data_IF_389164495372
#
_entry.id   IF_389164495372
#
_cell.length_a   1.000
_cell.length_b   1.000
_cell.length_c   1.000
_cell.angle_alpha   90.00
_cell.angle_beta   90.00
_cell.angle_gamma   90.00
#
_symmetry.space_group_name_H-M   'P 1'
#
loop_
_entity.id
_entity.type
_entity.pdbx_description
1 polymer ?
#
# COMPACT_ATOMS: atom_id res chain seq x y z
N UNK A 1 -1.33 25.23 -8.34
CA UNK A 1 -1.58 23.51 -8.68
C UNK A 1 -0.29 23.15 -7.72
N UNK A 2 0.92 23.27 -7.72
CA UNK A 2 1.62 22.59 -7.40
C UNK A 2 1.18 22.37 -5.71
N UNK A 3 1.06 23.60 -5.19
CA UNK A 3 1.03 22.91 -3.53
C UNK A 3 -0.65 21.83 -3.70
N UNK A 4 -1.51 22.05 -4.09
CA UNK A 4 -2.70 20.94 -3.88
C UNK A 4 -2.14 19.37 -4.55
N UNK A 5 -0.72 19.60 -5.79
CA UNK A 5 -0.44 18.23 -6.14
C UNK A 5 0.45 17.63 -5.00
N UNK A 6 1.43 19.04 -4.12
CA UNK A 6 1.98 18.29 -2.89
C UNK A 6 1.64 17.60 -2.19
N UNK A 7 0.10 18.43 -1.59
CA UNK A 7 -0.56 18.29 -0.56
C UNK A 7 -1.77 16.61 -0.94
N UNK A 8 -2.21 16.31 -2.00
CA UNK A 8 -2.54 14.66 -2.88
C UNK A 8 -1.43 13.98 -2.49
N UNK A 9 -0.38 14.33 -2.54
CA UNK A 9 1.12 13.14 -3.02
C UNK A 9 1.69 13.14 -1.16
N UNK A 10 1.13 14.30 -0.41
CA UNK A 10 1.73 14.04 0.67
C UNK A 10 1.13 12.91 1.49
N UNK A 11 -0.76 13.15 1.50
CA UNK A 11 -1.48 11.96 1.91
C UNK A 11 -1.00 10.88 1.55
N UNK A 12 -0.60 10.66 -0.40
CA UNK A 12 0.42 8.94 -0.61
C UNK A 12 0.93 8.75 0.66
N UNK A 13 1.57 9.68 0.61
CA UNK A 13 2.43 9.13 1.72
C UNK A 13 2.90 8.99 3.01
N UNK A 14 1.35 9.82 3.53
CA UNK A 14 0.72 9.25 4.52
C UNK A 14 -0.04 7.87 4.94
N UNK A 15 0.35 7.19 3.90
CA UNK A 15 -0.80 5.80 3.64
C UNK A 15 0.55 4.92 3.40
N UNK A 16 1.17 5.18 2.70
CA UNK A 16 2.15 4.67 2.08
C UNK A 16 3.34 4.12 3.30
N UNK A 17 3.50 4.93 4.64
CA UNK A 17 4.01 5.08 5.46
C UNK A 17 4.19 4.14 6.67
N UNK A 18 2.76 3.54 6.88
CA UNK A 18 2.23 2.74 7.79
C UNK A 18 2.26 1.01 7.36
N UNK A 19 1.93 0.87 5.73
CA UNK A 19 1.84 0.39 5.16
C UNK A 19 3.35 -0.71 4.88
N UNK A 20 4.18 0.10 4.84
CA UNK A 20 5.85 -0.01 4.18
C UNK A 20 6.41 -0.60 5.40
N UNK A 21 6.56 -0.10 6.75
CA UNK A 21 6.64 -0.30 7.80
C UNK A 21 6.07 -1.66 8.40
N UNK A 22 4.63 -1.84 8.21
CA UNK A 22 4.28 -2.98 9.33
C UNK A 22 4.59 -3.71 7.75
N UNK A 23 4.20 -4.19 6.92
CA UNK A 23 5.02 -5.03 6.19
C UNK A 23 6.33 -5.61 6.10
N UNK A 24 7.38 -4.51 6.22
CA UNK A 24 8.91 -4.69 6.23
C UNK A 24 9.08 -5.49 7.48
N UNK A 25 8.34 -5.37 8.52
CA UNK A 25 8.39 -5.88 9.94
C UNK A 25 7.86 -7.15 9.76
N UNK A 26 6.60 -7.03 9.41
CA UNK A 26 6.31 -8.65 9.30
C UNK A 26 7.20 -9.92 8.12
N UNK A 27 8.14 -9.15 6.62
CA UNK A 27 8.99 -9.94 5.97
C UNK A 27 9.77 -10.28 6.58
N UNK A 28 10.54 -9.04 7.57
CA UNK A 28 11.84 -9.25 8.17
C UNK A 28 11.32 -10.81 9.18
N UNK A 29 10.28 -10.17 10.01
CA UNK A 29 10.20 -11.72 10.91
C UNK A 29 9.94 -13.10 10.27
N UNK A 30 9.41 -13.22 9.04
CA UNK A 30 9.16 -14.41 7.58
C UNK A 30 11.41 -14.81 7.60
N UNK A 31 11.95 -14.02 7.94
CA UNK A 31 13.54 -14.41 7.08
C UNK A 31 13.70 -13.75 6.18
N UNK A 32 12.63 -12.68 5.42
CA UNK A 32 13.28 -12.12 3.93
C UNK A 32 14.60 -11.52 3.83
N UNK A 33 14.88 -11.03 4.92
CA UNK A 33 16.38 -10.66 5.27
C UNK A 33 16.16 -9.53 4.50
N UNK A 34 17.35 -8.81 3.40
CA UNK A 34 17.28 -7.73 2.63
C UNK A 34 16.02 -7.37 1.91
N UNK A 35 15.49 -8.73 1.40
CA UNK A 35 14.52 -8.44 0.54
C UNK A 35 13.06 -8.04 0.96
N UNK A 36 12.98 -8.03 2.08
CA UNK A 36 11.79 -7.53 3.19
C UNK A 36 11.52 -6.22 2.59
N UNK A 37 12.51 -5.23 2.18
CA UNK A 37 12.67 -3.66 1.97
C UNK A 37 11.86 -3.69 0.21
N UNK A 38 12.34 -4.46 -0.55
CA UNK A 38 11.75 -4.64 -1.55
C UNK A 38 10.52 -5.06 -1.55
N UNK A 39 9.82 -6.18 -0.95
CA UNK A 39 8.86 -6.41 -0.97
C UNK A 39 7.81 -5.64 -0.38
N UNK A 40 7.99 -5.48 0.48
CA UNK A 40 7.52 -4.36 1.50
C UNK A 40 6.63 -2.81 0.36
N UNK A 41 7.85 -2.39 -0.08
CA UNK A 41 7.92 -1.46 -0.56
C UNK A 41 7.07 -1.52 -2.22
N UNK A 42 7.11 -2.44 -3.05
CA UNK A 42 6.38 -3.56 -3.91
C UNK A 42 5.01 -3.33 -3.56
N UNK A 43 4.47 -3.97 -2.62
CA UNK A 43 3.00 -4.03 -1.81
C UNK A 43 2.40 -2.45 -1.65
N UNK A 44 3.34 -2.04 -0.84
CA UNK A 44 2.73 -0.45 -0.21
C UNK A 44 2.82 0.25 -1.54
N UNK A 45 3.20 -0.03 -2.37
CA UNK A 45 3.28 0.80 -3.75
C UNK A 45 2.37 0.57 -5.18
N UNK A 46 2.12 -1.05 -4.75
CA UNK A 46 0.81 -1.46 -5.57
C UNK A 46 -0.47 -1.14 -4.87
N UNK A 47 -0.42 -0.97 -3.56
CA UNK A 47 -1.76 -0.62 -2.65
C UNK A 47 -1.78 0.51 -2.99
N UNK A 48 -0.69 1.54 -2.93
CA UNK A 48 -1.08 3.03 -3.35
C UNK A 48 -1.89 3.17 -4.69
N UNK A 49 -1.20 2.35 -5.95
CA UNK A 49 -1.80 2.94 -7.21
C UNK A 49 -3.41 1.97 -7.06
N UNK A 50 -3.59 1.09 -6.54
CA UNK A 50 -4.90 0.79 -6.27
C UNK A 50 -6.14 1.78 -5.79
N UNK A 51 -5.47 2.31 -4.42
CA UNK A 51 -6.22 3.06 -3.88
C UNK A 51 -7.09 4.48 -4.49
N UNK A 52 -5.59 4.45 -5.36
CA UNK A 52 -5.91 6.01 -6.09
C UNK A 52 -6.72 5.76 -7.43
N UNK A 53 -6.33 4.71 -8.11
CA UNK A 53 -6.70 4.06 -9.26
C UNK A 53 -8.22 3.67 -9.47
N UNK A 54 -8.90 3.45 -8.14
CA UNK A 54 -10.18 3.39 -8.30
C UNK A 54 -10.86 3.79 -6.95
N UNK A 55 -11.24 4.97 -6.65
CA UNK A 55 -11.98 5.52 -5.69
C UNK A 55 -12.82 4.64 -5.06
N UNK A 56 -13.87 4.51 -5.64
CA UNK A 56 -15.50 3.88 -5.58
C UNK A 56 -15.26 2.66 -4.38
N UNK A 57 -14.32 1.84 -5.54
CA UNK A 57 -13.82 0.32 -4.78
C UNK A 57 -12.85 0.50 -3.83
N UNK A 58 -11.98 1.35 -3.48
CA UNK A 58 -10.96 1.66 -2.41
C UNK A 58 -11.55 2.03 -1.24
N UNK A 59 -12.67 2.88 -1.28
CA UNK A 59 -13.95 3.22 -0.36
C UNK A 59 -14.81 1.94 0.30
N UNK A 60 -14.95 1.16 -0.51
CA UNK A 60 -15.78 -0.20 -0.21
C UNK A 60 -15.02 -1.01 0.44
N UNK A 61 -14.07 -1.53 -0.33
CA UNK A 61 -13.10 -2.17 0.05
C UNK A 61 -12.50 -1.99 0.84
N UNK A 62 -11.65 -1.04 1.32
CA UNK A 62 -11.19 -0.56 2.59
C UNK A 62 -12.39 -0.43 3.91
N UNK A 63 -13.52 -0.04 3.80
CA UNK A 63 -14.87 -0.16 4.56
C UNK A 63 -14.95 -1.82 5.13
N UNK A 64 -15.31 -2.59 4.20
CA UNK A 64 -15.47 -4.27 4.46
C UNK A 64 -14.36 -4.30 5.18
N UNK A 65 -13.07 -4.32 4.92
CA UNK A 65 -11.95 -4.86 6.02
C UNK A 65 -12.47 -4.38 7.00
N UNK A 66 -12.40 -3.15 7.42
CA UNK A 66 -11.94 -2.15 8.39
C UNK A 66 -13.32 -2.63 9.11
N UNK A 67 -14.44 -2.96 9.20
CA UNK A 67 -15.93 -2.96 9.56
C UNK A 67 -15.29 -4.94 10.17
N UNK A 68 -15.10 -5.48 8.85
CA UNK A 68 -14.66 -6.77 9.09
C UNK A 68 -13.36 -7.35 10.60
N UNK A 69 -12.71 -6.69 10.05
CA UNK A 69 -11.25 -6.46 10.82
C UNK A 69 -12.10 -6.35 12.18
N UNK A 70 -12.75 -4.90 12.28
CA UNK A 70 -13.13 -4.49 14.07
C UNK A 70 -14.22 -5.68 14.45
N UNK A 71 -15.06 -5.84 13.79
CA UNK A 71 -16.09 -7.26 13.94
C UNK A 71 -15.44 -8.57 14.68
N UNK A 72 -14.46 -8.91 14.22
CA UNK A 72 -13.70 -10.42 14.20
C UNK A 72 -12.54 -10.18 15.75
N UNK A 73 -12.02 -9.04 15.47
CA UNK A 73 -11.12 -8.71 17.15
C UNK A 73 -11.89 -8.38 17.95
N UNK A 74 -13.63 -8.05 18.08
CA UNK A 74 -13.82 -7.93 18.92
C UNK A 74 -14.83 -9.01 19.58
N UNK A 75 -14.88 -10.17 18.43
CA UNK A 75 -16.05 -11.11 19.08
C UNK A 75 -15.28 -12.55 18.67
N UNK A 76 -13.98 -12.46 18.13
CA UNK A 76 -13.14 -13.52 18.01
C UNK A 76 -11.96 -13.19 17.84
N UNK A 77 -11.09 -12.47 18.69
CA UNK A 77 -9.32 -12.29 18.69
C UNK A 77 -8.54 -13.77 19.60
N UNK A 78 -9.48 -14.34 20.35
CA UNK A 78 -9.02 -15.16 21.02
C UNK A 78 -8.77 -16.79 20.18
N UNK A 79 -9.58 -16.85 18.96
CA UNK A 79 -10.43 -17.91 17.75
C UNK A 79 -9.40 -17.44 17.05
N UNK A 80 -9.33 -16.58 16.11
CA UNK A 80 -9.05 -16.11 15.05
C UNK A 80 -7.76 -15.04 14.75
N UNK A 81 -6.73 -15.89 14.46
CA UNK A 81 -5.11 -15.14 14.30
C UNK A 81 -5.40 -14.14 13.03
N UNK A 82 -4.42 -13.02 13.26
CA UNK A 82 -4.50 -11.84 11.62
C UNK A 82 -4.37 -12.09 10.20
N UNK A 83 -3.90 -13.53 10.39
CA UNK A 83 -3.93 -14.40 8.82
C UNK A 83 -5.25 -14.62 8.57
N UNK A 84 -6.09 -15.05 10.05
CA UNK A 84 -7.40 -15.21 9.39
C UNK A 84 -8.34 -14.43 8.91
N UNK A 85 -7.82 -13.13 10.05
CA UNK A 85 -8.96 -12.58 9.72
C UNK A 85 -8.85 -11.63 8.58
N UNK A 86 -7.84 -11.18 8.07
CA UNK A 86 -7.24 -10.44 6.79
C UNK A 86 -8.13 -11.37 5.28
N UNK A 87 -7.82 -12.64 5.71
CA UNK A 87 -8.47 -13.56 4.74
C UNK A 87 -9.82 -13.82 4.46
N UNK A 88 -10.48 -13.58 5.82
CA UNK A 88 -12.05 -13.39 5.95
C UNK A 88 -12.56 -11.93 5.44
N UNK A 89 -11.91 -11.32 5.60
CA UNK A 89 -12.19 -9.88 4.61
C UNK A 89 -12.30 -9.74 3.69
N UNK A 90 -10.81 -9.82 2.80
CA UNK A 90 -10.32 -10.74 1.66
C UNK A 90 -11.83 -11.38 0.99
N UNK A 91 -11.82 -12.58 1.57
CA UNK A 91 -12.71 -13.28 0.63
C UNK A 91 -14.28 -12.97 0.96
N UNK A 92 -14.88 -11.77 2.02
CA UNK A 92 -16.26 -11.30 2.10
C UNK A 92 -16.04 -10.09 0.86
N UNK A 93 -14.95 -9.37 1.12
CA UNK A 93 -14.89 -8.39 -0.46
C UNK A 93 -14.86 -9.12 -1.50
N UNK A 94 -14.08 -10.03 -1.93
CA UNK A 94 -13.84 -10.50 -3.16
C UNK A 94 -15.25 -10.96 -3.36
N UNK A 95 -16.49 -11.78 -3.24
CA UNK A 95 -18.02 -12.44 -3.06
C UNK A 95 -18.88 -11.01 -3.07
N UNK A 96 -18.40 -9.62 -2.61
CA UNK A 96 -19.27 -8.67 -2.93
C UNK A 96 -18.77 -7.59 -4.26
N UNK A 97 -17.28 -7.87 -4.57
CA UNK A 97 -16.63 -7.57 -5.81
C UNK A 97 -17.41 -8.03 -7.26
N UNK A 98 -17.80 -9.97 -6.95
CA UNK A 98 -17.98 -10.84 -7.81
C UNK A 98 -19.42 -10.41 -8.24
N UNK A 99 -20.22 -10.25 -6.62
CA UNK A 99 -22.04 -9.64 -6.93
C UNK A 99 -22.59 -8.61 -6.72
N UNK A 100 -21.60 -7.18 -6.78
CA UNK A 100 -22.15 -6.35 -6.92
C UNK A 100 -21.38 -5.56 -8.01
N UNK A 101 -22.46 -4.72 -9.01
CA UNK A 101 -21.90 -4.43 -9.70
C UNK A 101 -21.70 -3.07 -9.54
N UNK A 102 -20.32 -2.07 -9.58
CA UNK A 102 -20.29 -0.86 -9.63
C UNK A 102 -20.25 -0.30 -10.96
N UNK A 103 -21.56 1.40 -10.70
CA UNK A 103 -21.73 1.99 -11.66
C UNK A 103 -20.94 2.82 -11.55
N UNK A 104 -19.66 2.35 -12.00
CA UNK A 104 -18.59 3.40 -12.61
C UNK A 104 -17.60 2.71 -13.70
N UNK A 105 -16.93 3.83 -14.54
CA UNK A 105 -16.27 2.88 -15.74
C UNK A 105 -15.18 1.68 -15.07
N UNK A 106 -15.18 0.69 -16.12
CA UNK A 106 -14.87 -0.40 -15.67
C UNK A 106 -13.20 -0.10 -15.24
N UNK A 107 -12.95 -0.73 -14.17
CA UNK A 107 -11.24 -0.41 -13.62
C UNK A 107 -10.33 -1.05 -14.76
N UNK A 108 -10.77 -0.83 -15.93
CA UNK A 108 -9.26 -2.26 -16.49
C UNK A 108 -7.73 -1.71 -16.61
N UNK A 109 -8.07 0.25 -16.22
CA UNK A 109 -6.39 0.55 -16.00
C UNK A 109 -5.86 0.12 -15.13
N UNK A 110 -6.47 -0.12 -13.79
CA UNK A 110 -6.34 -0.36 -11.98
C UNK A 110 -5.41 -1.52 -12.33
N UNK A 111 -5.02 -2.35 -12.73
CA UNK A 111 -3.64 -3.43 -12.90
C UNK A 111 -2.70 -3.14 -13.29
N UNK A 112 -3.07 -2.03 -14.59
CA UNK A 112 -1.57 -1.07 -14.68
C UNK A 112 -0.77 -0.33 -14.07
N UNK A 113 -1.79 0.62 -13.41
CA UNK A 113 -1.39 1.04 -12.13
C UNK A 113 -0.74 0.31 -11.23
N UNK A 114 -1.47 -0.78 -10.74
CA UNK A 114 -0.50 -1.49 -9.90
C UNK A 114 0.06 -2.21 -10.21
N UNK A 115 0.61 -2.56 -11.48
CA UNK A 115 2.05 -3.09 -11.38
C UNK A 115 2.98 -1.84 -11.46
N UNK A 116 2.55 -0.80 -12.08
CA UNK A 116 3.36 0.36 -12.44
C UNK A 116 4.45 0.80 -10.77
N UNK A 117 3.10 0.64 -9.84
CA UNK A 117 3.34 0.70 -8.59
C UNK A 117 4.18 -0.60 -7.85
N UNK A 118 3.94 -1.91 -7.99
CA UNK A 118 4.65 -2.66 -7.37
C UNK A 118 5.90 -2.47 -7.89
N UNK A 119 6.30 -2.73 -9.77
CA UNK A 119 7.64 -2.87 -9.99
C UNK A 119 8.74 -1.10 -9.32
N UNK A 120 8.09 0.02 -9.07
CA UNK A 120 8.46 1.22 -8.79
C UNK A 120 8.86 0.92 -7.66
N UNK A 121 8.05 0.11 -6.80
CA UNK A 121 8.27 0.40 -5.24
C UNK A 121 9.18 -0.78 -5.20
N UNK A 122 9.30 -2.31 -5.91
CA UNK A 122 10.23 -3.04 -5.65
C UNK A 122 11.91 -2.60 -6.08
N UNK A 123 11.68 -1.74 -6.87
CA UNK A 123 13.02 -1.23 -7.47
C UNK A 123 13.53 -0.19 -6.32
N UNK A 124 12.51 0.84 -5.92
CA UNK A 124 13.34 1.80 -4.47
C UNK A 124 13.07 1.09 -3.63
N UNK A 125 12.71 -0.30 -3.09
CA UNK A 125 13.30 -1.23 -1.72
C UNK A 125 13.77 -1.57 -1.91
N UNK A 126 14.61 -2.66 -2.93
CA UNK A 126 16.08 -3.07 -3.47
C UNK A 126 16.65 -2.06 -3.54
N UNK A 127 16.80 -0.72 -3.82
CA UNK A 127 17.89 0.27 -4.33
C UNK A 127 17.91 0.52 -2.59
N UNK A 128 17.09 0.84 -1.37
CA UNK A 128 17.11 1.15 -0.35
C UNK A 128 17.63 0.26 0.56
N UNK A 129 17.33 -1.58 0.18
CA UNK A 129 18.48 -2.47 1.07
C UNK A 129 19.77 -3.03 0.20
N UNK A 130 19.75 -2.26 -0.98
CA UNK A 130 21.32 -1.90 -1.12
C UNK A 130 22.32 -0.97 -0.88
N UNK A 131 21.54 0.33 -0.60
CA UNK A 131 21.99 1.43 0.28
C UNK A 131 22.09 1.47 1.67
N UNK A 132 21.67 0.75 2.37
CA UNK A 132 21.44 0.51 4.21
C UNK A 132 22.97 0.09 4.49
N UNK A 133 23.52 -1.34 4.02
CA UNK A 133 24.87 -1.81 4.49
C UNK A 133 26.13 -0.92 4.44
N UNK A 134 25.78 0.45 3.63
CA UNK A 134 27.30 0.98 3.28
C UNK A 134 27.01 2.36 3.57
N UNK A 135 26.32 2.67 4.85
CA UNK A 135 26.23 3.81 5.74
C UNK A 135 26.81 3.59 7.05
N UNK A 136 27.16 4.40 7.19
CA UNK A 136 28.07 4.42 8.36
C UNK A 136 26.81 4.72 9.47
N UNK A 137 26.05 5.02 9.80
CA UNK A 137 24.91 5.18 10.20
C UNK A 137 23.60 4.63 9.67
N UNK A 138 23.02 4.00 11.17
CA UNK A 138 21.67 3.25 10.67
C UNK A 138 20.28 4.79 10.04
N UNK A 139 19.72 4.08 8.70
CA UNK A 139 19.06 5.63 8.43
C UNK A 139 17.55 5.91 9.41
N UNK A 140 17.27 6.92 9.40
CA UNK A 140 16.08 7.49 10.95
C UNK A 140 14.69 7.25 9.78
N UNK A 141 13.66 6.41 10.62
CA UNK A 141 12.16 6.14 9.39
C UNK A 141 11.93 7.09 8.76
N UNK A 142 12.09 8.26 9.18
CA UNK A 142 11.77 9.86 8.50
C UNK A 142 12.56 9.84 7.16
N UNK A 143 14.07 9.57 7.20
CA UNK A 143 14.78 9.82 6.14
C UNK A 143 14.30 8.92 5.13
N UNK A 144 14.10 7.70 5.89
CA UNK A 144 13.60 6.35 4.87
C UNK A 144 12.84 6.30 3.91
N UNK A 145 11.71 7.34 4.82
CA UNK A 145 10.04 6.98 4.03
C UNK A 145 10.43 8.52 2.84
N UNK A 146 11.03 9.79 3.47
CA UNK A 146 10.99 10.83 2.87
C UNK A 146 11.57 10.64 1.23
N UNK A 147 12.45 9.32 1.49
CA UNK A 147 13.47 8.93 0.24
C UNK A 147 12.94 8.02 -0.72
N UNK A 148 12.03 6.88 -0.38
CA UNK A 148 11.36 5.88 -0.62
C UNK A 148 10.40 6.39 -1.03
N UNK A 149 9.26 7.07 -0.37
CA UNK A 149 7.98 7.82 -1.25
C UNK A 149 8.10 8.85 -2.21
N UNK A 150 9.73 9.48 -2.15
CA UNK A 150 9.25 10.66 -3.27
C UNK A 150 10.14 9.85 -4.44
N UNK A 151 11.02 8.76 -4.50
CA UNK A 151 11.67 8.30 -5.68
C UNK A 151 10.56 8.00 -6.10
N UNK A 152 10.31 6.43 -5.02
CA UNK A 152 8.93 5.89 -5.73
C UNK A 152 7.92 6.84 -6.48
N UNK A 153 6.98 7.62 -5.93
CA UNK A 153 6.18 8.43 -6.87
C UNK A 153 7.16 8.99 -8.28
N UNK A 154 8.25 9.52 -8.22
CA UNK A 154 8.49 10.33 -9.17
C UNK A 154 8.39 8.95 -10.46
N UNK A 155 9.42 7.88 -10.25
CA UNK A 155 9.43 6.69 -11.38
C UNK A 155 8.13 6.11 -11.53
N UNK A 156 6.91 5.93 -10.65
CA UNK A 156 5.78 5.64 -10.70
C UNK A 156 4.85 6.31 -11.79
N UNK A 157 5.00 7.79 -11.61
CA UNK A 157 4.27 8.53 -12.68
C UNK A 157 5.05 8.72 -14.03
N UNK A 158 6.23 8.78 -14.35
CA UNK A 158 7.03 8.46 -15.28
C UNK A 158 6.68 7.30 -15.98
N UNK A 159 6.47 6.21 -15.05
CA UNK A 159 6.33 4.56 -15.95
C UNK A 159 5.25 3.78 -15.91
N UNK A 160 3.75 4.77 -15.37
CA UNK A 160 2.68 4.45 -15.09
C UNK A 160 1.75 4.19 -16.95
N UNK A 161 2.03 5.10 -17.31
CA UNK A 161 1.55 5.21 -19.01
C UNK A 161 2.20 4.12 -19.84
N UNK A 162 2.97 3.71 -19.44
CA UNK A 162 4.04 2.63 -20.18
C UNK A 162 3.21 1.06 -19.67
N UNK A 163 3.09 1.06 -18.39
CA UNK A 163 2.67 -0.16 -17.97
C UNK A 163 0.89 -0.35 -17.97
N UNK A 164 0.38 0.67 -18.34
CA UNK A 164 -0.89 1.01 -18.96
C UNK A 164 -1.16 0.25 -20.39
N UNK A 165 0.00 0.91 -21.21
CA UNK A 165 0.36 0.04 -22.62
C UNK A 165 0.39 -1.61 -22.56
N UNK A 166 1.40 -1.23 -21.32
CA UNK A 166 1.50 -2.88 -21.62
C UNK A 166 0.32 -4.03 -21.71
N UNK A 167 -0.52 -3.46 -20.62
CA UNK A 167 -1.48 -4.42 -19.98
C UNK A 167 -2.26 -4.58 -20.83
N UNK A 168 -2.90 -3.79 -21.61
CA UNK A 168 -3.42 -3.49 -22.77
C UNK A 168 -3.28 -4.09 -24.14
N UNK A 169 -1.83 -4.34 -24.55
CA UNK A 169 -1.16 -4.97 -25.53
C UNK A 169 -1.52 -6.65 -25.01
N UNK A 170 -1.41 -7.18 -23.91
CA UNK A 170 -1.19 -8.19 -23.11
C UNK A 170 -1.91 -8.89 -22.91
N UNK A 171 -3.84 -8.38 -23.83
CA UNK A 171 -5.20 -8.67 -23.42
C UNK A 171 -5.48 -9.21 -22.05
N UNK A 172 -5.00 -8.49 -20.69
CA UNK A 172 -5.31 -8.36 -19.28
C UNK A 172 -6.56 -7.91 -19.30
N UNK A 173 -6.83 -6.23 -20.01
CA UNK A 173 -7.84 -5.77 -20.22
C UNK A 173 -9.08 -6.74 -20.82
N UNK A 174 -8.94 -7.63 -21.17
CA UNK A 174 -10.15 -8.66 -22.08
C UNK A 174 -10.66 -9.44 -20.85
N UNK A 175 -9.81 -9.34 -19.50
CA UNK A 175 -10.66 -10.41 -18.23
C UNK A 175 -11.78 -9.30 -17.90
N UNK A 176 -12.82 -9.94 -17.05
CA UNK A 176 -14.20 -9.70 -16.87
C UNK A 176 -13.70 -8.59 -15.75
N UNK A 177 -14.61 -7.40 -15.87
CA UNK A 177 -14.70 -6.31 -15.14
C UNK A 177 -14.56 -6.61 -13.56
N UNK A 178 -15.53 -7.61 -13.30
CA UNK A 178 -16.16 -8.53 -12.07
C UNK A 178 -14.84 -8.82 -10.92
N UNK A 179 -14.33 -9.17 -12.22
CA UNK A 179 -12.59 -10.09 -11.24
C UNK A 179 -11.51 -8.97 -11.09
N UNK A 180 -11.66 -8.17 -12.29
CA UNK A 180 -10.65 -7.35 -11.52
C UNK A 180 -10.60 -6.82 -9.99
N UNK A 181 -11.87 -5.97 -10.14
CA UNK A 181 -12.99 -4.87 -9.17
C UNK A 181 -12.82 -6.37 -7.86
N UNK A 182 -13.40 -7.21 -8.03
CA UNK A 182 -13.35 -8.48 -6.61
C UNK A 182 -11.91 -8.38 -6.67
N UNK A 183 -11.10 -8.67 -7.02
CA UNK A 183 -9.15 -8.59 -6.53
C UNK A 183 -8.70 -7.56 -5.87
N UNK A 184 -9.13 -6.42 -6.45
CA UNK A 184 -8.79 -5.06 -5.49
C UNK A 184 -9.73 -5.09 -4.38
N UNK A 185 -11.30 -5.29 -4.40
CA UNK A 185 -11.46 -5.19 -3.12
C UNK A 185 -10.82 -6.23 -2.11
N UNK A 186 -10.71 -7.52 -2.53
CA UNK A 186 -9.83 -8.43 -1.81
C UNK A 186 -8.85 -7.62 -0.73
N UNK A 187 -7.80 -7.20 -1.88
CA UNK A 187 -6.32 -7.02 -1.75
C UNK A 187 -6.98 -5.80 -0.16
N UNK A 188 -8.02 -4.70 -0.99
CA UNK A 188 -8.07 -3.79 0.30
C UNK A 188 -8.20 -4.08 1.09
N UNK A 189 -9.50 -4.98 1.26
CA UNK A 189 -10.02 -5.15 2.69
C UNK A 189 -9.31 -6.25 3.32
N UNK A 190 -8.05 -6.69 2.51
CA UNK A 190 -7.36 -7.72 3.79
C UNK A 190 -6.04 -6.81 4.43
N UNK A 191 -5.48 -5.74 3.74
CA UNK A 191 -4.97 -4.65 4.03
C UNK A 191 -5.81 -3.73 5.15
N UNK A 192 -6.75 -3.80 5.04
CA UNK A 192 -7.39 -2.43 6.24
C UNK A 192 -7.46 -3.51 7.16
N UNK A 193 -8.28 -4.69 7.40
CA UNK A 193 -8.23 -5.88 8.19
C UNK A 193 -7.15 -6.00 9.38
N UNK A 194 -6.20 -6.06 8.22
CA UNK A 194 -4.87 -6.82 8.67
C UNK A 194 -4.76 -5.23 9.25
N UNK A 195 -4.37 -4.27 9.07
CA UNK A 195 -4.15 -2.89 9.37
C UNK A 195 -4.60 -2.67 11.00
N UNK A 196 -6.09 -2.53 10.95
CA UNK A 196 -6.98 -2.91 12.49
C UNK A 196 -6.33 -3.84 12.77
N UNK A 197 -6.05 -5.08 12.86
CA UNK A 197 -5.55 -6.14 13.93
C UNK A 197 -4.03 -5.66 13.93
N UNK A 198 -3.13 -5.20 13.61
CA UNK A 198 -1.72 -4.70 13.84
C UNK A 198 -1.88 -3.70 14.54
N UNK A 199 -2.58 -2.94 14.31
CA UNK A 199 -2.99 -1.63 15.38
C UNK A 199 -3.15 -2.06 16.59
N UNK A 200 -4.10 -3.26 16.88
CA UNK A 200 -4.56 -3.66 18.11
C UNK A 200 -3.90 -4.87 18.69
N UNK A 201 -2.65 -5.45 18.43
CA UNK A 201 -1.34 -6.30 18.78
C UNK A 201 -1.22 -5.91 19.94
N UNK A 202 -0.98 -4.19 20.82
CA UNK A 202 -0.36 -4.14 21.82
C UNK A 202 -1.73 -4.36 22.44
N UNK A 203 -2.63 -4.38 22.55
CA UNK A 203 -3.92 -3.81 23.40
C UNK A 203 -4.22 -5.36 23.60
N UNK A 204 -4.34 -6.42 23.15
CA UNK A 204 -4.25 -7.88 23.37
C UNK A 204 -3.27 -8.75 23.96
N UNK A 205 -2.23 -7.86 24.96
CA UNK A 205 -1.43 -8.51 25.41
C UNK A 205 -0.24 -9.47 24.81
N UNK A 206 -0.55 -9.69 24.14
CA UNK A 206 -0.05 -10.95 23.02
C UNK A 206 1.43 -10.33 22.80
N UNK A 207 2.48 -10.17 23.89
CA UNK A 207 3.69 -9.35 23.37
C UNK A 207 4.43 -10.58 22.66
N UNK A 208 4.60 -11.92 22.76
CA UNK A 208 5.27 -12.96 22.12
C UNK A 208 4.71 -13.31 20.64
N UNK A 209 3.85 -12.88 20.14
CA UNK A 209 2.98 -13.16 18.85
C UNK A 209 3.79 -12.28 17.65
N UNK A 210 3.74 -12.82 16.71
CA UNK A 210 4.21 -12.03 15.44
C UNK A 210 3.24 -10.63 15.54
N UNK A 211 2.06 -10.30 15.82
CA UNK A 211 1.17 -9.40 15.70
C UNK A 211 1.83 -8.40 17.06
N UNK A 212 2.20 -8.49 18.35
CA UNK A 212 2.55 -8.02 19.14
C UNK A 212 4.03 -6.88 18.89
N UNK A 213 4.98 -8.08 18.30
CA UNK A 213 6.24 -7.35 18.44
C UNK A 213 6.54 -7.07 16.59
N UNK A 214 5.24 -7.12 15.68
CA UNK A 214 5.05 -6.05 14.39
C UNK A 214 4.67 -4.77 14.78
N UNK A 215 3.68 -4.62 15.84
CA UNK A 215 2.88 -3.63 16.34
C UNK A 215 3.83 -2.75 17.00
N UNK A 216 4.63 -3.37 18.25
CA UNK A 216 5.44 -2.52 18.65
C UNK A 216 6.67 -1.12 17.84
N UNK A 217 7.25 -2.18 17.01
CA UNK A 217 7.98 -1.82 16.34
C UNK A 217 7.43 -0.66 15.21
N UNK A 218 6.31 -0.73 14.95
CA UNK A 218 5.74 0.10 13.62
C UNK A 218 5.36 1.26 14.15
N UNK A 219 4.65 0.82 15.67
CA UNK A 219 4.31 2.07 16.74
C UNK A 219 5.24 3.11 17.13
N UNK A 220 6.60 2.95 17.93
CA UNK A 220 7.71 3.73 18.07
C UNK A 220 8.51 4.47 16.22
N UNK A 221 7.96 3.79 15.34
CA UNK A 221 8.19 4.31 13.94
C UNK A 221 7.61 5.29 13.37
N UNK A 222 6.03 4.98 13.90
CA UNK A 222 5.25 5.52 12.86
C UNK A 222 5.04 7.40 13.03
N UNK A 223 5.43 8.03 14.33
CA UNK A 223 5.30 9.44 13.62
C UNK A 223 6.30 9.49 12.91
N UNK A 224 7.38 9.35 12.63
CA UNK A 224 8.60 9.87 12.10
C UNK A 224 8.87 9.38 10.85
N UNK A 225 8.24 8.27 10.27
CA UNK A 225 7.85 7.42 9.24
C UNK A 225 6.49 8.13 8.76
N UNK A 226 5.14 8.80 9.18
CA UNK A 226 4.52 9.16 8.79
C UNK A 226 4.99 10.55 8.39
N UNK A 227 5.89 11.65 9.18
CA UNK A 227 6.18 12.76 8.79
C UNK A 227 6.93 12.83 7.19
N UNK A 228 7.86 11.78 7.42
CA UNK A 228 8.74 11.46 6.26
C UNK A 228 8.15 11.22 4.97
N UNK A 229 7.62 10.80 5.23
CA UNK A 229 6.18 10.16 3.83
C UNK A 229 5.52 11.27 3.36
N UNK A 230 4.97 12.03 4.11
CA UNK A 230 4.43 13.37 3.97
C UNK A 230 4.95 14.32 3.14
N UNK A 231 6.21 14.16 3.69
CA UNK A 231 7.53 15.37 3.11
C UNK A 231 7.85 14.81 1.83
N UNK A 232 7.88 13.63 1.91
CA UNK A 232 8.62 12.85 0.45
C UNK A 232 7.57 13.01 -0.54
N UNK A 233 6.33 12.60 -0.25
CA UNK A 233 4.68 12.64 -1.25
C UNK A 233 5.09 14.24 -1.39
N UNK A 234 5.21 15.09 -0.83
CA UNK A 234 4.70 16.78 -1.07
C UNK A 234 5.89 17.33 -1.80
N UNK A 235 6.84 16.62 -1.61
CA UNK A 235 8.27 17.19 -2.31
C UNK A 235 8.21 16.57 -3.46
N UNK A 236 8.16 15.33 -4.17
CA UNK A 236 7.60 14.59 -5.43
C UNK A 236 6.60 15.11 -6.09
N UNK A 237 5.33 15.48 -5.70
CA UNK A 237 4.44 15.64 -5.98
C UNK A 237 4.66 17.55 -6.28
N UNK A 238 5.30 18.16 -5.60
CA UNK A 238 5.81 19.49 -5.87
C UNK A 238 6.42 19.55 -7.34
N UNK A 239 7.65 18.68 -7.39
CA UNK A 239 8.50 18.85 -8.27
C UNK A 239 8.02 18.48 -9.56
N UNK A 240 7.16 17.14 -9.47
CA UNK A 240 6.19 17.07 -10.85
C UNK A 240 5.53 17.92 -11.52
N UNK A 241 4.50 18.24 -10.52
CA UNK A 241 4.19 19.66 -11.09
C UNK A 241 5.09 20.91 -11.78
N UNK A 242 6.01 21.06 -11.01
CA UNK A 242 6.88 22.28 -11.63
C UNK A 242 7.61 21.94 -12.89
N UNK A 243 7.76 20.43 -12.95
CA UNK A 243 8.25 20.35 -14.35
C UNK A 243 7.29 19.90 -15.07
N UNK A 244 6.11 19.79 -15.20
CA UNK A 244 4.96 20.08 -16.01
C UNK A 244 4.27 18.49 -16.39
N UNK A 245 5.21 17.54 -15.46
CA UNK A 245 4.38 16.38 -15.80
C UNK A 245 2.79 16.10 -15.70
N UNK A 246 1.80 15.48 -16.01
CA UNK A 246 0.52 15.31 -16.06
C UNK A 246 0.13 14.52 -14.74
N UNK A 247 -0.94 14.51 -14.63
CA UNK A 247 -1.87 13.58 -13.96
C UNK A 247 -1.92 12.80 -14.04
N UNK A 248 -1.87 11.58 -13.04
CA UNK A 248 -2.46 10.00 -12.69
C UNK A 248 -3.35 9.77 -13.43
N UNK A 249 -4.60 10.75 -13.23
CA UNK A 249 -5.63 10.60 -13.83
C UNK A 249 -6.00 10.98 -14.96
N UNK A 250 -5.53 11.58 -15.29
CA UNK A 250 -5.40 12.12 -16.85
C UNK A 250 -5.11 10.46 -18.05
N UNK A 251 -4.53 9.81 -17.20
CA UNK A 251 -4.44 8.18 -17.63
C UNK A 251 -5.44 6.92 -17.30
#
# INVERSE_FOLDING_TARGET
MVFLRGLVWGLIGLIYAPLFLGLTAIFERLGAGPGAYAAAAALAGAAGAALYGSHELALVGTGIGAIVGVLLLTSAADLLSFAQAAAVAAALAALVGLLVSFPGQCTRRVPGKVLAGLTTGAACGALLAATLPLGPRPLSPFVMLALLVSVNGALYVTSVRWWIGQISRLRIAARPCRLIEALVLAALAGLAAGGVWLMAGPLLGDESGLVGAVAARVYDALPYAALGGVLGGAVAGALLEAFGFAWVHDV
#
